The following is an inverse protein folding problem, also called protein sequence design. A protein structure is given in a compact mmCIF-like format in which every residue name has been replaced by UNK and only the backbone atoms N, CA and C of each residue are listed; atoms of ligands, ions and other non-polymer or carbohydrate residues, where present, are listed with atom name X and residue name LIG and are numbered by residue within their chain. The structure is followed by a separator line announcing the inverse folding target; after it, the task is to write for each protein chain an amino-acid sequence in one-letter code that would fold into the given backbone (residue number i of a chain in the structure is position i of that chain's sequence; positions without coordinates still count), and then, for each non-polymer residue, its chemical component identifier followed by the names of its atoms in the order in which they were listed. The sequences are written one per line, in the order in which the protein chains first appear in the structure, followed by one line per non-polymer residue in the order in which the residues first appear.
data_IF_882860779750
#
_entry.id   IF_882860779750
#
_cell.length_a   1.000
_cell.length_b   1.000
_cell.length_c   1.000
_cell.angle_alpha   90.00
_cell.angle_beta   90.00
_cell.angle_gamma   90.00
#
_symmetry.space_group_name_H-M   'P 1'
#
loop_
_entity.id
_entity.type
_entity.pdbx_description
1 polymer ?
#
# COMPACT_ATOMS: atom_id res chain seq x y z
N UNK A 1 -16.43 9.57 -27.93
CA UNK A 1 -16.11 8.59 -28.99
C UNK A 1 -16.73 7.20 -28.75
N UNK A 2 -17.76 6.73 -29.46
CA UNK A 2 -18.15 5.37 -29.14
C UNK A 2 -17.02 4.26 -29.34
N UNK A 3 -17.36 3.01 -28.42
CA UNK A 3 -16.63 1.77 -28.40
C UNK A 3 -16.31 1.24 -29.81
N UNK A 4 -16.78 1.73 -30.69
CA UNK A 4 -17.04 1.17 -32.06
C UNK A 4 -15.99 1.23 -33.21
N UNK A 5 -15.15 2.83 -32.19
CA UNK A 5 -13.88 3.44 -33.15
C UNK A 5 -12.65 2.55 -32.60
N UNK A 6 -12.29 2.24 -31.61
CA UNK A 6 -11.25 1.61 -30.83
C UNK A 6 -10.73 -0.02 -31.39
N UNK A 7 -9.49 0.01 -32.46
CA UNK A 7 -9.30 -1.33 -32.89
C UNK A 7 -7.77 -1.52 -32.45
N UNK A 8 -7.19 -2.89 -32.76
CA UNK A 8 -5.50 -2.79 -32.25
C UNK A 8 -4.98 -2.63 -32.93
N UNK A 9 -5.46 -2.46 -34.73
CA UNK A 9 -4.97 -1.43 -35.46
C UNK A 9 -4.71 -0.64 -35.67
N UNK A 10 -5.19 0.68 -34.49
CA UNK A 10 -4.98 2.21 -34.58
C UNK A 10 -3.47 2.66 -34.40
N UNK A 11 -3.14 3.01 -35.09
CA UNK A 11 -2.02 3.56 -35.25
C UNK A 11 -1.22 5.11 -34.16
N UNK A 12 -0.25 5.48 -34.05
CA UNK A 12 -0.15 6.69 -32.74
C UNK A 12 -0.04 7.85 -33.83
N UNK A 13 0.04 7.58 -35.20
CA UNK A 13 -0.50 8.81 -36.25
C UNK A 13 -1.30 9.07 -36.52
N UNK A 14 -2.31 8.28 -36.73
CA UNK A 14 -3.82 8.57 -36.75
C UNK A 14 -4.35 8.96 -35.43
N UNK A 15 -4.13 9.72 -34.66
CA UNK A 15 -4.30 10.11 -33.41
C UNK A 15 -4.25 11.85 -33.35
N UNK A 16 -5.67 12.38 -33.16
CA UNK A 16 -5.53 13.80 -33.16
C UNK A 16 -6.73 14.01 -31.91
N UNK A 17 -6.53 15.51 -31.49
CA UNK A 17 -7.61 15.81 -30.37
C UNK A 17 -8.79 17.02 -30.84
N UNK A 18 -9.56 16.97 -31.01
CA UNK A 18 -10.97 17.55 -31.02
C UNK A 18 -10.92 18.86 -31.33
N UNK A 19 -11.15 19.51 -32.19
CA UNK A 19 -10.34 21.32 -32.62
C UNK A 19 -11.03 22.36 -31.11
N UNK A 20 -12.00 21.69 -30.43
CA UNK A 20 -12.62 22.27 -28.94
C UNK A 20 -11.62 21.83 -27.98
N UNK A 21 -10.72 21.12 -28.14
CA UNK A 21 -9.99 20.82 -26.98
C UNK A 21 -8.56 20.98 -27.39
N UNK A 22 -8.21 21.53 -28.58
CA UNK A 22 -6.78 21.74 -28.95
C UNK A 22 -5.90 23.21 -28.41
N UNK A 23 -7.15 23.87 -27.90
CA UNK A 23 -6.62 25.23 -27.23
C UNK A 23 -6.58 25.27 -25.91
N UNK A 24 -6.48 23.87 -25.05
CA UNK A 24 -6.08 23.80 -23.96
C UNK A 24 -5.52 22.65 -23.74
N UNK A 25 -5.44 21.83 -24.48
CA UNK A 25 -4.54 20.83 -24.22
C UNK A 25 -4.06 20.44 -25.79
N UNK A 26 -2.80 19.60 -25.54
CA UNK A 26 -1.86 18.88 -26.47
C UNK A 26 -1.70 17.39 -26.10
N UNK A 27 -1.29 16.57 -27.39
CA UNK A 27 -0.62 15.39 -27.44
C UNK A 27 0.77 15.37 -26.84
N UNK A 28 1.11 14.52 -25.71
CA UNK A 28 2.29 14.18 -25.62
C UNK A 28 2.52 12.77 -25.90
N UNK A 29 3.46 12.51 -26.30
CA UNK A 29 4.47 11.13 -26.76
C UNK A 29 5.16 10.65 -25.56
N UNK A 30 5.46 9.75 -25.34
CA UNK A 30 6.30 8.74 -24.47
C UNK A 30 6.75 7.66 -25.19
N UNK A 31 8.06 6.79 -25.07
CA UNK A 31 8.85 6.24 -26.32
C UNK A 31 9.49 5.14 -25.01
N UNK A 32 9.55 3.95 -25.82
CA UNK A 32 9.95 2.52 -24.83
C UNK A 32 11.74 2.94 -25.60
N UNK A 33 12.20 4.13 -26.32
CA UNK A 33 13.60 3.68 -26.77
C UNK A 33 14.18 5.34 -26.86
N UNK A 34 15.63 5.54 -26.54
CA UNK A 34 16.03 6.85 -26.82
C UNK A 34 15.85 7.55 -28.12
N UNK A 35 15.91 6.39 -28.79
CA UNK A 35 15.67 7.06 -30.56
C UNK A 35 14.06 7.64 -30.73
N UNK A 36 13.16 7.06 -30.28
CA UNK A 36 11.60 7.68 -29.97
C UNK A 36 11.46 6.91 -31.31
N UNK A 37 11.50 5.59 -31.86
CA UNK A 37 11.06 4.76 -32.48
C UNK A 37 9.98 3.77 -31.94
N UNK A 38 9.66 3.51 -30.94
CA UNK A 38 8.43 2.90 -30.43
C UNK A 38 8.07 3.31 -29.25
N UNK A 39 6.93 4.00 -30.14
CA UNK A 39 5.41 5.00 -29.03
C UNK A 39 5.09 4.18 -28.13
N UNK A 40 5.28 4.74 -26.80
CA UNK A 40 4.96 3.60 -25.50
C UNK A 40 3.37 4.45 -25.01
N UNK A 41 3.61 5.71 -25.29
CA UNK A 41 1.90 6.59 -25.03
C UNK A 41 2.01 7.93 -25.75
N UNK A 42 0.60 8.12 -26.02
CA UNK A 42 0.18 8.95 -26.78
C UNK A 42 -0.70 9.57 -25.54
N UNK A 43 -0.98 10.94 -25.21
CA UNK A 43 -1.16 11.26 -23.77
C UNK A 43 -2.34 12.82 -24.62
N UNK A 44 -3.50 13.41 -24.09
CA UNK A 44 -3.64 14.40 -23.65
C UNK A 44 -3.66 14.74 -22.63
N UNK A 45 -2.64 15.84 -22.62
CA UNK A 45 -2.25 16.80 -21.39
C UNK A 45 -3.16 18.21 -21.52
N UNK A 46 -3.16 18.97 -20.27
CA UNK A 46 -3.16 20.07 -20.29
C UNK A 46 -2.00 21.36 -20.90
N UNK A 47 -1.94 22.15 -21.40
CA UNK A 47 -1.36 23.02 -22.95
C UNK A 47 -0.24 23.23 -21.86
N UNK A 48 0.98 23.28 -21.54
CA UNK A 48 2.33 23.15 -21.23
C UNK A 48 2.85 22.70 -19.48
N UNK A 49 1.65 21.58 -19.29
CA UNK A 49 1.85 20.89 -18.12
C UNK A 49 2.12 18.91 -18.88
N UNK A 50 2.41 18.64 -17.50
CA UNK A 50 2.52 17.16 -17.60
C UNK A 50 0.98 16.38 -16.93
N UNK A 51 0.13 17.09 -17.06
CA UNK A 51 -1.19 16.59 -16.36
C UNK A 51 -1.93 15.91 -17.71
N UNK A 52 -2.35 14.88 -17.15
CA UNK A 52 -3.35 14.25 -18.35
C UNK A 52 -4.54 14.71 -18.30
N UNK A 53 -5.26 14.99 -18.97
CA UNK A 53 -7.24 15.43 -19.15
C UNK A 53 -7.20 15.07 -20.75
N UNK A 54 -7.79 14.24 -20.44
CA UNK A 54 -8.99 14.03 -21.73
C UNK A 54 -8.31 12.34 -22.07
N UNK A 55 -8.25 11.97 -23.51
CA UNK A 55 -7.76 10.58 -23.87
C UNK A 55 -6.13 10.04 -23.66
N UNK A 56 -6.09 8.77 -23.24
CA UNK A 56 -4.43 8.49 -23.61
C UNK A 56 -4.73 6.79 -23.83
N UNK A 57 -3.70 6.53 -24.82
CA UNK A 57 -3.72 5.80 -25.87
C UNK A 57 -1.93 4.91 -25.26
N UNK A 58 -2.39 4.12 -24.94
CA UNK A 58 -0.89 2.86 -24.88
C UNK A 58 -0.79 2.04 -25.33
N UNK A 59 0.29 1.54 -25.83
CA UNK A 59 0.85 0.59 -27.33
C UNK A 59 1.85 -0.36 -26.81
N UNK A 60 1.96 -1.75 -27.41
CA UNK A 60 3.11 -2.32 -27.40
C UNK A 60 3.86 -2.21 -27.56
N UNK A 61 5.14 -3.00 -27.66
CA UNK A 61 6.35 -2.81 -28.63
C UNK A 61 6.17 -2.77 -29.58
N UNK A 62 5.32 -3.83 -30.13
CA UNK A 62 4.81 -3.98 -31.29
C UNK A 62 4.08 -3.31 -32.47
N UNK A 63 4.22 -1.79 -31.55
CA UNK A 63 2.92 -1.09 -32.15
C UNK A 63 1.67 -1.31 -32.11
N UNK A 64 1.17 -2.60 -31.35
CA UNK A 64 -0.55 -2.75 -31.32
C UNK A 64 -1.23 -1.72 -30.30
N UNK A 65 -2.43 -1.42 -30.14
CA UNK A 65 -2.58 -0.50 -29.39
C UNK A 65 -3.63 -1.09 -27.59
N UNK A 66 -2.51 -1.34 -26.71
CA UNK A 66 -2.99 -1.98 -25.71
C UNK A 66 -4.30 -1.26 -25.10
N UNK A 67 -3.98 -0.11 -24.95
CA UNK A 67 -5.57 0.74 -23.70
C UNK A 67 -6.02 1.89 -24.41
N UNK A 68 -6.91 2.22 -24.18
CA UNK A 68 -7.85 3.66 -24.57
C UNK A 68 -8.30 4.05 -23.32
N UNK A 69 -7.75 5.11 -22.41
CA UNK A 69 -8.04 5.64 -21.38
C UNK A 69 -8.82 7.34 -21.67
N UNK A 70 -9.22 7.73 -20.61
CA UNK A 70 -9.87 9.20 -20.24
C UNK A 70 -9.10 9.32 -18.53
N UNK A 71 -8.62 10.25 -18.75
CA UNK A 71 -7.85 10.97 -17.69
C UNK A 71 -9.13 12.73 -17.07
N UNK A 72 -8.68 12.58 -16.22
CA UNK A 72 -9.39 14.36 -15.41
C UNK A 72 -8.47 14.56 -14.32
N UNK A 73 -8.17 15.67 -14.53
CA UNK A 73 -6.61 16.60 -13.76
C UNK A 73 -5.74 15.45 -13.31
N UNK A 74 -5.36 14.74 -14.19
CA UNK A 74 -4.68 13.20 -13.67
C UNK A 74 -4.98 12.14 -13.30
N UNK A 75 -5.83 12.21 -12.77
CA UNK A 75 -6.77 11.06 -12.62
C UNK A 75 -7.61 10.06 -13.62
N UNK A 76 -7.46 9.21 -13.64
CA UNK A 76 -7.96 8.03 -14.48
C UNK A 76 -9.22 8.36 -14.03
N UNK A 77 -10.22 8.52 -15.24
CA UNK A 77 -11.68 9.01 -15.36
C UNK A 77 -12.43 7.62 -15.96
N UNK A 78 -12.31 6.82 -17.40
CA UNK A 78 -12.68 5.86 -18.13
C UNK A 78 -11.21 4.85 -18.69
N UNK A 79 -12.16 3.86 -18.42
CA UNK A 79 -11.38 2.66 -19.40
C UNK A 79 -12.03 2.57 -20.34
N UNK A 80 -11.99 2.65 -21.85
CA UNK A 80 -12.77 2.53 -22.99
C UNK A 80 -12.80 0.94 -23.75
N UNK A 81 -11.34 0.73 -23.37
CA UNK A 81 -10.82 -0.89 -24.01
C UNK A 81 -9.09 -0.94 -23.59
N UNK A 82 -9.70 -2.59 -23.31
CA UNK A 82 -7.85 -3.54 -22.80
C UNK A 82 -8.13 -4.56 -24.09
N UNK A 83 -6.80 -4.47 -24.70
CA UNK A 83 -6.30 -5.58 -25.81
C UNK A 83 -5.63 -6.56 -24.79
N UNK A 84 -5.82 -7.99 -25.19
CA UNK A 84 -4.54 -8.96 -25.13
C UNK A 84 -3.79 -8.84 -26.44
N UNK A 85 -2.71 -9.94 -25.52
CA UNK A 85 -1.65 -10.46 -26.79
C UNK A 85 -2.25 -10.61 -28.14
N UNK A 86 -3.30 -11.15 -28.58
CA UNK A 86 -3.91 -11.73 -29.17
C UNK A 86 -5.04 -10.68 -30.29
N UNK A 87 -5.04 -9.57 -29.69
CA UNK A 87 -5.91 -8.30 -30.33
C UNK A 87 -7.76 -8.64 -29.33
N UNK A 88 -7.69 -9.70 -28.90
CA UNK A 88 -9.32 -9.75 -28.24
C UNK A 88 -9.22 -8.67 -27.19
N UNK A 89 -10.54 -8.00 -27.17
CA UNK A 89 -11.12 -7.38 -25.88
C UNK A 89 -10.67 -8.09 -24.48
N UNK A 90 -10.10 -7.62 -23.25
CA UNK A 90 -9.78 -7.99 -21.57
C UNK A 90 -10.93 -7.41 -20.82
N UNK A 91 -11.65 -7.77 -20.30
CA UNK A 91 -12.30 -7.44 -19.25
C UNK A 91 -11.87 -6.56 -18.21
N UNK A 92 -12.26 -4.89 -18.93
CA UNK A 92 -11.22 -3.83 -18.42
C UNK A 92 -12.27 -3.70 -16.50
N UNK A 93 -13.80 -3.92 -16.53
CA UNK A 93 -13.97 -3.76 -15.10
C UNK A 93 -15.20 -2.62 -15.67
N UNK A 94 -16.08 -1.79 -14.48
CA UNK A 94 -17.56 -1.29 -14.79
C UNK A 94 -17.14 0.09 -14.89
N UNK A 95 -15.73 0.41 -14.77
CA UNK A 95 -15.41 1.87 -14.19
C UNK A 95 -15.59 2.99 -15.49
N UNK A 96 -16.61 3.80 -15.09
CA UNK A 96 -16.95 4.78 -15.19
C UNK A 96 -16.89 6.24 -14.90
N UNK A 97 -16.21 7.67 -15.34
CA UNK A 97 -16.78 8.71 -14.77
C UNK A 97 -15.79 8.83 -13.33
N UNK A 98 -14.72 7.96 -13.28
CA UNK A 98 -13.72 7.84 -11.57
C UNK A 98 -14.63 6.69 -10.80
N UNK A 99 -15.50 6.13 -10.99
CA UNK A 99 -16.12 5.21 -10.39
C UNK A 99 -16.57 3.84 -11.14
N UNK A 100 -16.15 2.91 -10.09
CA UNK A 100 -16.53 1.67 -10.38
C UNK A 100 -15.44 0.35 -10.20
N UNK A 101 -15.58 -1.11 -10.41
CA UNK A 101 -14.72 -1.64 -10.77
C UNK A 101 -13.80 -1.55 -11.81
N UNK A 102 -12.73 -1.28 -11.31
CA UNK A 102 -11.04 -1.12 -12.20
C UNK A 102 -10.57 -2.98 -12.45
N UNK A 103 -10.35 -2.88 -13.60
CA UNK A 103 -9.30 -4.32 -13.70
C UNK A 103 -8.16 -3.90 -14.32
N UNK A 104 -6.86 -4.02 -14.00
CA UNK A 104 -5.64 -3.84 -15.20
C UNK A 104 -5.03 -5.81 -15.11
N UNK A 105 -4.14 -5.44 -15.97
CA UNK A 105 -3.58 -6.95 -16.38
C UNK A 105 -2.39 -6.70 -16.57
N UNK A 106 -1.21 -8.04 -16.74
CA UNK A 106 -0.08 -8.25 -16.86
C UNK A 106 0.06 -7.93 -18.31
N UNK A 107 1.29 -8.04 -18.77
CA UNK A 107 1.49 -8.14 -20.54
C UNK A 107 1.75 -9.40 -20.76
N UNK A 108 1.21 -10.41 -20.22
CA UNK A 108 1.00 -11.76 -20.61
C UNK A 108 -0.41 -12.03 -20.30
N UNK A 109 -1.54 -10.65 -20.28
CA UNK A 109 -2.67 -10.74 -20.26
C UNK A 109 -3.59 -11.37 -19.02
N UNK A 110 -2.41 -11.57 -18.05
CA UNK A 110 -3.31 -12.39 -16.94
C UNK A 110 -3.34 -10.82 -15.72
N UNK A 111 -4.80 -11.22 -15.03
CA UNK A 111 -5.32 -10.39 -14.27
C UNK A 111 -4.31 -9.59 -12.95
N UNK A 112 -3.88 -8.81 -12.93
CA UNK A 112 -2.50 -8.32 -12.27
C UNK A 112 -3.34 -7.55 -10.88
N UNK A 113 -4.16 -6.85 -11.06
CA UNK A 113 -5.21 -5.88 -9.87
C UNK A 113 -6.14 -5.61 -10.45
N UNK A 114 -6.90 -5.87 -9.25
CA UNK A 114 -8.64 -5.15 -9.31
C UNK A 114 -9.15 -4.97 -8.26
N UNK A 115 -10.18 -4.03 -8.03
CA UNK A 115 -10.63 -3.37 -6.60
C UNK A 115 -11.89 -2.12 -7.17
N UNK A 116 -12.81 -1.64 -6.23
CA UNK A 116 -13.23 -0.41 -6.77
C UNK A 116 -12.53 0.75 -6.28
N UNK A 117 -13.14 2.17 -7.69
CA UNK A 117 -12.67 3.17 -7.09
C UNK A 117 -13.82 4.23 -7.17
N UNK A 118 -13.55 5.14 -6.95
CA UNK A 118 -14.58 6.48 -6.73
C UNK A 118 -13.47 7.90 -6.49
N UNK A 119 -14.41 8.61 -7.76
CA UNK A 119 -13.72 9.89 -7.95
C UNK A 119 -12.41 9.50 -8.45
N UNK A 120 -12.12 8.70 -9.42
CA UNK A 120 -10.60 8.30 -10.30
C UNK A 120 -9.80 7.72 -9.16
N UNK A 121 -10.22 7.52 -7.09
CA UNK A 121 -8.96 7.15 -6.52
C UNK A 121 -9.63 5.89 -5.95
N UNK A 122 -8.74 4.72 -6.01
CA UNK A 122 -8.86 3.22 -5.30
C UNK A 122 -9.70 3.29 -3.97
N UNK A 123 -10.36 2.83 -3.68
CA UNK A 123 -11.49 2.41 -2.54
C UNK A 123 -12.14 1.24 -2.03
N UNK A 124 -12.31 1.00 -1.33
CA UNK A 124 -12.83 -0.17 -0.80
C UNK A 124 -11.35 -1.78 -0.68
N UNK A 125 -11.55 -3.24 -1.07
CA UNK A 125 -11.04 -3.82 -0.82
C UNK A 125 -10.50 -3.94 -2.54
N UNK A 126 -9.06 -3.96 -2.72
CA UNK A 126 -8.22 -4.29 -3.65
C UNK A 126 -7.22 -5.28 -3.63
N UNK A 127 -6.93 -6.56 -5.03
CA UNK A 127 -6.71 -7.29 -5.12
C UNK A 127 -5.33 -6.92 -6.26
N UNK A 128 -4.55 -7.77 -6.00
CA UNK A 128 -2.92 -7.89 -6.55
C UNK A 128 -2.47 -8.88 -6.74
N UNK A 129 -2.23 -9.45 -8.16
CA UNK A 129 -2.13 -11.13 -8.33
C UNK A 129 0.12 -11.01 -9.23
N UNK A 130 0.13 -12.03 -9.32
CA UNK A 130 1.29 -11.83 -10.15
C UNK A 130 1.43 -12.68 -11.15
N UNK A 131 2.20 -12.71 -12.51
CA UNK A 131 2.12 -13.01 -13.66
C UNK A 131 1.62 -14.48 -13.93
N UNK A 132 1.63 -15.14 -12.71
CA UNK A 132 1.01 -16.54 -12.88
C UNK A 132 -0.13 -16.64 -12.51
N UNK A 133 -0.96 -15.50 -11.90
CA UNK A 133 -2.63 -15.48 -11.58
C UNK A 133 -2.78 -15.37 -9.58
N UNK A 134 -1.29 -15.98 -9.42
CA UNK A 134 -1.00 -15.57 -8.02
C UNK A 134 -1.58 -14.41 -6.60
N UNK A 135 -2.37 -15.14 -5.74
CA UNK A 135 -2.60 -13.57 -4.96
C UNK A 135 -1.59 -13.21 -4.17
N UNK A 136 -0.88 -11.65 -4.35
CA UNK A 136 0.89 -11.56 -3.87
C UNK A 136 0.06 -10.98 -2.64
N UNK A 137 -1.28 -9.79 -2.41
CA UNK A 137 -1.65 -8.70 -1.43
C UNK A 137 -3.16 -8.49 -1.95
N UNK A 138 -3.82 -8.31 -1.02
CA UNK A 138 -4.76 -7.34 -0.92
C UNK A 138 -5.20 -6.53 0.66
N UNK A 139 -6.02 -6.02 0.33
CA UNK A 139 -6.92 -4.96 1.53
C UNK A 139 -6.73 -3.55 0.89
N UNK A 140 -7.30 -2.78 1.78
CA UNK A 140 -8.74 -1.49 2.16
C UNK A 140 -7.95 -0.87 1.12
N UNK A 141 -8.43 0.58 0.42
CA UNK A 141 -7.69 1.54 0.29
C UNK A 141 -9.43 2.76 0.44
N UNK A 142 -9.27 3.60 0.92
CA UNK A 142 -9.70 4.64 1.38
C UNK A 142 -8.85 6.46 0.79
N UNK A 143 -9.63 6.63 -0.32
CA UNK A 143 -9.40 7.94 -1.03
C UNK A 143 -7.39 7.71 -1.39
N UNK A 144 -7.28 6.32 -2.09
CA UNK A 144 -5.81 5.88 -2.62
C UNK A 144 -5.09 5.40 -1.75
N UNK A 145 -5.41 5.64 -0.36
CA UNK A 145 -4.34 5.47 0.43
C UNK A 145 -4.57 4.11 1.25
N UNK A 146 -3.96 3.33 1.96
CA UNK A 146 -3.85 1.69 2.31
C UNK A 146 -5.05 2.34 3.56
N UNK A 147 -5.96 1.31 4.03
CA UNK A 147 -6.92 1.62 4.89
C UNK A 147 -7.46 0.55 5.70
N UNK A 148 -7.32 0.04 6.59
CA UNK A 148 -7.57 -1.29 7.28
C UNK A 148 -6.10 -2.40 7.25
N UNK A 149 -6.38 -3.30 7.11
CA UNK A 149 -5.58 -4.73 7.03
C UNK A 149 -5.02 -4.71 5.53
N UNK A 150 -4.28 -5.00 5.85
CA UNK A 150 -3.23 -5.30 4.43
C UNK A 150 -2.74 -6.77 4.53
N UNK A 151 -2.78 -7.69 3.81
CA UNK A 151 -1.90 -8.65 4.07
C UNK A 151 -1.83 -9.23 2.50
N UNK A 152 -0.71 -9.99 2.70
CA UNK A 152 0.75 -10.00 1.68
C UNK A 152 0.71 -11.49 1.73
N UNK A 153 0.88 -11.77 0.60
CA UNK A 153 1.36 -13.53 0.45
C UNK A 153 2.65 -14.09 -0.76
N UNK A 154 3.10 -15.11 -0.24
CA UNK A 154 4.43 -15.62 -0.77
C UNK A 154 4.04 -17.18 -1.27
N UNK A 155 3.81 -17.70 -2.59
CA UNK A 155 3.87 -18.78 -3.03
C UNK A 155 2.16 -19.78 -1.85
N UNK A 156 1.74 -18.86 -1.88
CA UNK A 156 -0.30 -18.92 -1.63
C UNK A 156 0.16 -19.04 -0.05
N UNK A 157 1.24 -18.90 1.05
CA UNK A 157 1.13 -18.46 2.28
C UNK A 157 1.43 -17.21 2.78
N UNK A 158 0.47 -16.70 3.74
CA UNK A 158 0.57 -15.42 4.37
C UNK A 158 1.66 -15.54 5.23
N UNK A 159 2.32 -14.19 4.53
CA UNK A 159 3.98 -13.61 4.96
C UNK A 159 3.82 -12.55 5.41
N UNK A 160 2.73 -11.66 5.75
CA UNK A 160 2.85 -10.39 6.47
C UNK A 160 1.35 -9.70 6.16
N UNK A 161 0.94 -9.16 7.48
CA UNK A 161 -0.17 -7.80 7.63
C UNK A 161 0.41 -6.75 7.91
N UNK A 162 -0.53 -5.88 7.21
CA UNK A 162 -0.51 -4.73 7.86
C UNK A 162 -1.70 -3.87 8.01
N UNK A 163 -1.85 -3.54 9.94
CA UNK A 163 -2.93 -2.96 10.52
C UNK A 163 -2.68 -1.31 10.22
N UNK A 164 -3.83 -0.68 9.10
CA UNK A 164 -3.56 0.94 9.06
C UNK A 164 -4.40 1.17 9.67
N UNK A 165 -3.89 2.48 10.83
CA UNK A 165 -5.10 2.90 11.73
C UNK A 165 -5.24 4.64 11.66
N UNK A 166 -6.67 4.83 11.79
CA UNK A 166 -6.49 6.24 12.00
C UNK A 166 -5.83 7.11 12.47
N UNK A 167 -4.84 6.80 13.81
CA UNK A 167 -3.78 7.92 14.34
C UNK A 167 -2.37 8.17 13.57
N UNK A 168 -2.96 7.60 12.22
CA UNK A 168 -1.04 7.29 11.59
C UNK A 168 -0.34 6.56 11.68
N UNK A 169 -0.81 5.62 12.39
CA UNK A 169 0.33 4.60 13.23
C UNK A 169 -0.43 3.74 12.21
N UNK A 170 1.08 1.78 11.92
CA UNK A 170 0.70 0.67 10.88
C UNK A 170 1.09 -0.45 12.17
N UNK A 171 0.37 -1.74 12.64
CA UNK A 171 0.83 -2.39 13.35
C UNK A 171 1.40 -3.34 12.27
N UNK A 172 2.39 -4.41 12.18
CA UNK A 172 2.71 -4.66 11.00
C UNK A 172 3.13 -6.57 11.95
N UNK A 173 2.23 -7.20 11.35
CA UNK A 173 2.98 -8.77 12.02
C UNK A 173 3.31 -9.65 10.26
N UNK A 174 4.25 -10.24 10.65
CA UNK A 174 5.20 -11.20 10.22
C UNK A 174 5.09 -12.54 10.06
N UNK A 175 4.70 -13.24 9.16
CA UNK A 175 4.31 -14.49 9.45
C UNK A 175 5.31 -15.65 8.70
N UNK A 176 5.50 -16.80 9.12
CA UNK A 176 6.73 -17.86 8.53
C UNK A 176 5.44 -18.75 7.54
N UNK A 177 4.59 -18.95 6.90
CA UNK A 177 3.41 -19.12 6.67
C UNK A 177 2.14 -19.98 7.96
N UNK A 178 2.24 -20.23 8.82
CA UNK A 178 1.96 -20.69 10.32
C UNK A 178 1.77 -20.37 10.81
N UNK A 179 3.34 -20.04 11.46
CA UNK A 179 3.35 -19.14 12.69
C UNK A 179 3.77 -17.46 12.82
N UNK A 180 2.85 -16.48 13.72
CA UNK A 180 3.94 -15.57 13.83
C UNK A 180 5.76 -15.55 14.42
N UNK A 181 5.86 -14.48 13.42
CA UNK A 181 7.59 -14.77 13.42
C UNK A 181 7.66 -13.61 13.84
N UNK A 182 7.09 -11.84 13.99
CA UNK A 182 7.46 -10.55 14.95
C UNK A 182 6.30 -9.62 14.37
N UNK A 183 6.19 -9.46 15.27
CA UNK A 183 5.03 -7.92 15.23
C UNK A 183 5.39 -6.56 16.24
N UNK A 184 4.96 -5.73 15.46
CA UNK A 184 4.57 -4.01 16.08
C UNK A 184 4.81 -3.49 15.61
N UNK A 185 4.51 -1.85 16.52
CA UNK A 185 4.24 -0.63 15.48
C UNK A 185 4.83 0.05 14.62
N UNK A 186 4.69 0.79 13.84
CA UNK A 186 5.70 1.55 12.90
C UNK A 186 4.84 2.98 12.38
N UNK A 187 5.68 4.00 13.20
CA UNK A 187 5.03 5.49 12.74
C UNK A 187 6.69 5.90 11.24
N UNK A 188 5.84 6.57 10.14
CA UNK A 188 6.55 7.60 9.72
C UNK A 188 7.32 8.42 10.41
N UNK A 189 8.80 8.40 9.69
CA UNK A 189 9.56 9.62 9.89
C UNK A 189 9.39 10.76 9.49
N UNK A 190 10.03 11.82 9.53
CA UNK A 190 10.32 13.01 8.98
C UNK A 190 10.37 12.99 7.47
N UNK A 191 10.54 12.12 6.88
CA UNK A 191 11.05 11.40 5.47
C UNK A 191 10.04 10.77 4.83
N UNK A 192 8.71 10.35 5.53
CA UNK A 192 7.87 9.56 5.31
C UNK A 192 8.11 7.60 5.26
N UNK A 193 9.07 7.71 5.72
CA UNK A 193 9.38 6.28 5.96
C UNK A 193 8.77 5.43 7.18
N UNK A 194 7.96 4.44 7.26
CA UNK A 194 7.93 4.00 7.97
C UNK A 194 9.09 3.09 8.71
N UNK A 195 9.11 3.63 10.56
CA UNK A 195 9.74 2.98 11.52
C UNK A 195 9.18 2.19 12.74
N UNK A 196 10.19 1.36 12.87
CA UNK A 196 9.87 0.12 14.15
C UNK A 196 9.54 1.53 15.41
N UNK A 197 8.48 1.43 15.89
CA UNK A 197 8.32 2.42 16.94
C UNK A 197 7.57 2.30 18.50
N UNK A 198 8.21 1.87 19.42
CA UNK A 198 7.91 1.17 20.57
C UNK A 198 8.19 -0.26 20.44
N UNK A 199 7.70 -1.12 21.21
CA UNK A 199 7.74 -2.56 21.20
C UNK A 199 7.47 -3.49 19.97
N UNK A 200 8.63 -4.09 19.96
CA UNK A 200 8.78 -5.10 18.70
C UNK A 200 8.79 -6.57 19.17
N UNK A 201 7.82 -7.62 19.43
CA UNK A 201 8.21 -9.00 19.33
C UNK A 201 8.65 -9.98 18.41
N UNK A 202 9.11 -10.64 18.89
CA UNK A 202 9.99 -11.42 18.02
C UNK A 202 9.29 -13.32 18.70
N UNK A 203 9.38 -14.02 17.66
CA UNK A 203 8.28 -15.42 18.03
C UNK A 203 9.46 -16.22 17.34
N UNK A 204 9.67 -17.26 18.19
CA UNK A 204 9.96 -18.33 17.44
C UNK A 204 9.21 -19.64 17.93
N UNK A 205 8.64 -20.43 16.65
CA UNK A 205 7.77 -21.51 16.16
C UNK A 205 6.76 -21.12 17.18
N UNK A 206 5.84 -19.74 16.71
CA UNK A 206 4.65 -19.32 17.46
C UNK A 206 4.68 -19.10 19.15
N UNK A 207 5.92 -19.09 19.67
CA UNK A 207 6.03 -18.87 21.40
C UNK A 207 7.15 -17.18 21.11
N UNK A 208 6.36 -16.75 22.26
CA UNK A 208 7.72 -14.92 22.60
C UNK A 208 8.99 -15.44 22.97
N UNK A 209 9.73 -15.27 22.49
CA UNK A 209 10.98 -15.36 22.96
C UNK A 209 11.56 -14.30 23.04
N UNK A 210 10.92 -12.62 22.66
CA UNK A 210 12.20 -11.58 23.07
C UNK A 210 11.30 -10.56 22.73
N UNK A 211 10.98 -9.37 23.08
CA UNK A 211 10.64 -7.84 22.70
C UNK A 211 11.77 -7.35 22.65
N UNK A 212 12.02 -6.81 21.50
CA UNK A 212 12.82 -5.07 21.32
C UNK A 212 12.04 -3.94 21.20
N UNK A 213 12.71 -2.85 21.65
CA UNK A 213 12.32 -1.80 22.04
C UNK A 213 12.56 -0.68 21.27
N UNK A 214 12.48 0.11 19.82
CA UNK A 214 12.30 0.77 19.57
C UNK A 214 11.74 2.48 19.42
N UNK A 215 12.47 3.28 18.96
CA UNK A 215 11.96 4.58 18.48
C UNK A 215 12.50 5.31 18.04
N UNK A 216 11.64 5.59 16.37
CA UNK A 216 12.11 6.35 15.36
C UNK A 216 13.03 5.12 14.52
N UNK A 217 12.64 3.73 14.97
CA UNK A 217 13.67 3.35 14.25
C UNK A 217 14.80 2.97 14.65
N UNK A 218 15.13 3.38 16.07
CA UNK A 218 16.80 3.27 16.45
C UNK A 218 16.39 2.35 17.73
N UNK A 219 17.35 1.26 17.78
CA UNK A 219 17.26 0.17 19.16
C UNK A 219 17.45 0.87 20.17
N UNK A 220 16.33 0.52 21.45
CA UNK A 220 16.78 1.40 22.71
C UNK A 220 16.89 0.22 23.41
N UNK A 221 16.46 -0.47 23.27
CA UNK A 221 17.07 -1.79 24.43
C UNK A 221 16.22 -3.29 24.35
N UNK A 222 16.29 -4.03 24.47
CA UNK A 222 16.12 -5.93 24.40
C UNK A 222 15.70 -6.28 25.63
N UNK A 223 14.10 -7.19 25.54
CA UNK A 223 14.06 -8.12 26.87
C UNK A 223 13.97 -9.34 26.33
N UNK A 224 14.72 -10.15 27.09
CA UNK A 224 14.50 -11.65 26.93
C UNK A 224 13.40 -12.24 27.80
N UNK A 225 13.05 -13.62 27.50
CA UNK A 225 11.93 -13.94 27.88
C UNK A 225 10.70 -13.05 28.66
N UNK A 226 10.17 -12.44 27.52
CA UNK A 226 9.21 -11.35 28.43
C UNK A 226 7.96 -11.79 29.38
N UNK A 227 7.73 -13.42 28.75
CA UNK A 227 6.49 -14.06 29.64
C UNK A 227 7.12 -14.28 30.77
N UNK A 228 8.55 -14.61 31.26
CA UNK A 228 9.00 -14.80 32.76
C UNK A 228 8.58 -13.61 33.30
N UNK A 229 8.97 -12.72 32.80
CA UNK A 229 9.24 -11.18 33.08
C UNK A 229 7.69 -10.75 33.62
N UNK A 230 7.14 -11.13 32.79
CA UNK A 230 5.00 -10.33 33.10
C UNK A 230 4.68 -11.49 33.83
N UNK A 231 5.14 -13.03 34.11
CA UNK A 231 4.77 -13.37 35.29
C UNK A 231 5.15 -13.32 36.43
N UNK A 232 6.07 -13.19 36.86
CA UNK A 232 6.88 -12.47 38.11
C UNK A 232 6.32 -10.75 38.40
N UNK A 233 5.76 -10.18 37.30
CA UNK A 233 5.57 -9.31 38.05
C UNK A 233 3.85 -9.04 38.35
N UNK A 234 3.24 -9.71 37.38
CA UNK A 234 1.65 -10.37 37.84
C UNK A 234 1.72 -10.35 38.99
N UNK A 235 2.60 -11.44 39.50
CA UNK A 235 2.91 -12.06 41.10
C UNK A 235 3.59 -10.65 42.00
N UNK A 236 3.70 -9.90 41.87
CA UNK A 236 4.22 -8.65 42.85
C UNK A 236 3.15 -8.00 43.24
N UNK A 237 3.33 -7.95 44.86
CA UNK A 237 2.50 -7.05 45.60
C UNK A 237 2.06 -5.75 44.88
N UNK A 238 2.65 -5.03 44.35
CA UNK A 238 2.50 -3.65 43.60
C UNK A 238 2.05 -3.94 42.07
N UNK A 239 1.08 -4.98 41.70
CA UNK A 239 0.68 -4.94 40.40
C UNK A 239 -0.24 -4.05 40.11
N UNK A 240 -0.60 -3.85 40.79
CA UNK A 240 -2.09 -2.87 40.56
C UNK A 240 -1.56 -1.51 40.51
N UNK A 241 -0.21 -0.67 41.35
CA UNK A 241 0.11 0.33 40.73
C UNK A 241 0.74 0.17 39.02
N UNK A 242 1.47 -0.80 39.37
CA UNK A 242 2.38 -1.18 38.25
C UNK A 242 1.36 -1.07 37.07
N UNK A 243 0.21 -1.71 36.73
CA UNK A 243 -0.90 -1.75 35.98
C UNK A 243 -0.87 -0.72 35.57
N UNK A 244 -1.59 0.14 36.54
CA UNK A 244 -1.96 1.82 36.21
C UNK A 244 -1.41 2.60 35.60
N UNK A 245 0.64 2.66 35.92
CA UNK A 245 1.65 2.96 35.37
C UNK A 245 1.88 2.72 33.91
N UNK A 246 1.60 1.16 33.52
CA UNK A 246 1.35 0.59 32.04
C UNK A 246 0.12 1.28 31.54
N UNK A 247 -1.01 1.66 31.74
CA UNK A 247 -2.06 1.88 31.30
C UNK A 247 -2.79 3.13 30.88
N UNK A 248 -1.32 4.16 31.71
CA UNK A 248 -1.40 5.49 31.82
C UNK A 248 -0.22 5.95 30.69
N UNK A 249 1.13 5.21 30.39
CA UNK A 249 1.57 4.76 29.44
C UNK A 249 1.11 4.70 27.87
N UNK A 250 0.35 3.69 27.81
CA UNK A 250 -0.68 3.53 27.30
C UNK A 250 -1.25 4.63 26.23
N UNK A 251 -2.05 5.33 27.26
CA UNK A 251 -2.60 6.65 26.67
C UNK A 251 -1.62 7.61 25.87
N UNK A 252 -0.50 7.84 26.11
CA UNK A 252 0.65 8.52 25.97
C UNK A 252 1.75 8.04 25.34
N UNK A 253 1.61 7.11 24.17
CA UNK A 253 2.31 7.21 23.17
C UNK A 253 2.92 8.44 22.27
N UNK A 254 2.32 9.56 22.38
CA UNK A 254 3.38 10.64 22.51
C UNK A 254 4.59 11.00 23.85
N UNK A 255 4.31 10.59 24.26
CA UNK A 255 5.42 10.72 25.65
C UNK A 255 6.67 10.07 25.67
N UNK A 256 7.09 9.31 24.22
CA UNK A 256 8.37 8.99 23.92
C UNK A 256 9.43 10.30 23.99
N UNK A 257 9.58 11.52 24.03
CA UNK A 257 10.28 12.36 24.33
C UNK A 257 10.37 13.29 25.34
N UNK A 258 10.25 12.60 26.51
CA UNK A 258 10.29 12.97 27.82
C UNK A 258 10.94 11.63 28.88
N UNK A 259 11.24 10.74 28.03
CA UNK A 259 12.03 9.40 28.74
C UNK A 259 13.82 9.43 28.56
N UNK A 260 14.58 10.77 29.68
CA UNK A 260 15.78 10.90 29.82
C UNK A 260 15.70 9.44 30.71
N UNK A 261 17.29 9.14 30.71
CA UNK A 261 17.41 7.43 31.60
C UNK A 261 16.99 7.30 33.31
N UNK A 262 15.59 7.62 33.53
CA UNK A 262 15.12 7.23 35.07
C UNK A 262 15.51 6.03 35.26
N UNK A 263 16.92 5.80 36.02
CA UNK A 263 17.27 4.82 36.92
C UNK A 263 17.48 5.60 37.83
N UNK A 264 16.57 5.61 38.75
CA UNK A 264 16.76 5.65 40.64
C UNK A 264 15.89 5.42 41.12
N UNK A 265 14.30 5.00 40.78
CA UNK A 265 13.19 4.85 41.97
C UNK A 265 12.30 3.87 42.22
N UNK A 266 12.75 2.67 41.59
CA UNK A 266 12.44 1.23 41.85
C UNK A 266 10.82 1.36 41.48
N UNK A 267 10.53 2.48 40.69
CA UNK A 267 9.60 1.93 39.30
C UNK A 267 9.88 1.20 38.82
N UNK A 268 8.23 0.95 38.11
CA UNK A 268 8.50 -0.30 36.56
C UNK A 268 8.66 0.70 35.57
N UNK A 269 9.68 -0.29 34.74
CA UNK A 269 10.52 0.14 33.39
C UNK A 269 9.60 0.97 32.79
N UNK A 270 9.10 1.49 31.89
CA UNK A 270 8.12 1.97 31.12
C UNK A 270 7.78 1.25 29.44
N UNK A 271 8.95 1.01 29.42
CA UNK A 271 9.07 -0.15 28.00
C UNK A 271 8.68 -1.20 28.42
N UNK A 272 9.15 -2.25 29.95
CA UNK A 272 8.69 -2.93 29.94
C UNK A 272 7.35 -2.88 30.23
N UNK A 273 6.96 -2.28 31.00
CA UNK A 273 5.12 -1.47 31.07
C UNK A 273 4.61 -1.94 29.56
N UNK A 274 4.82 -1.15 28.85
CA UNK A 274 4.06 -1.30 27.64
C UNK A 274 4.13 -2.73 26.40
N UNK A 275 5.59 -3.43 26.97
CA UNK A 275 5.55 -5.39 26.31
C UNK A 275 4.36 -6.05 27.04
N UNK A 276 4.24 -5.93 28.37
CA UNK A 276 3.08 -6.03 29.17
C UNK A 276 1.47 -5.81 28.76
N UNK A 277 1.36 -4.36 28.19
CA UNK A 277 0.13 -4.22 27.86
C UNK A 277 -0.13 -4.44 26.64
N UNK A 278 1.10 -4.96 25.82
CA UNK A 278 0.42 -5.31 24.33
C UNK A 278 0.11 -7.02 24.29
N UNK A 279 0.93 -7.68 25.45
CA UNK A 279 0.36 -9.59 26.23
C UNK A 279 -0.50 -9.69 26.50
N UNK A 280 -1.60 -8.43 27.05
CA UNK A 280 -2.24 -8.45 28.24
C UNK A 280 -3.98 -7.88 27.94
#
# INVERSE_FOLDING_TARGET
MSEATYRPELTPDDLVLPDASSATHELQRTYYDDAKTQVHFVSAVKQGTTVKDGPDWEFRKDGRLWSVRDFSEGLLWTIHVLFAGDGKPLDHGTRTNGDGIQKAYHDNDVLRAEGPSVGGRSEGVWRYYGPDGTLLREGGFRASERAGVWKFYRNGALTQEEDYRDDGTVWVTFWDGKHKTREGLRRKDANGQWRDDGPVAHYEKGKLTETSIYHMGGFVRRIHNPEKVIKAMRSSPDWKAQRKAIDKARDHIQAYEFLEPLHATGELDPHLALSIALEA
#
